data_IF_847297798600
#
_entry.id   IF_847297798600
#
_cell.length_a   1.000
_cell.length_b   1.000
_cell.length_c   1.000
_cell.angle_alpha   90.00
_cell.angle_beta   90.00
_cell.angle_gamma   90.00
#
_symmetry.space_group_name_H-M   'P 1'
#
loop_
_entity.id
_entity.type
_entity.pdbx_description
1 polymer ?
#
# COMPACT_ATOMS: atom_id res chain seq x y z
N UNK A 1 -2.53 -2.91 -12.43
CA UNK A 1 -2.43 -1.55 -13.00
C UNK A 1 -2.53 -0.64 -11.18
N UNK A 2 -1.40 0.45 -11.73
CA UNK A 2 -1.90 1.33 -10.25
C UNK A 2 -2.52 2.33 -10.62
N UNK A 3 -3.65 2.96 -9.64
CA UNK A 3 -3.94 4.05 -10.03
C UNK A 3 -3.11 5.30 -10.15
N UNK A 4 -4.09 6.52 -11.21
CA UNK A 4 -3.26 8.02 -10.88
C UNK A 4 -3.27 8.82 -9.62
N UNK A 5 -4.40 8.79 -8.99
CA UNK A 5 -4.73 9.19 -7.87
C UNK A 5 -4.92 8.70 -6.72
N UNK A 6 -4.48 9.52 -5.74
CA UNK A 6 -4.87 8.69 -4.03
C UNK A 6 -6.59 8.62 -3.98
N UNK A 7 -6.92 7.31 -3.40
CA UNK A 7 -8.35 7.43 -2.93
C UNK A 7 -8.71 8.75 -2.14
N UNK A 8 -10.09 8.55 -1.87
CA UNK A 8 -10.53 9.99 -0.51
C UNK A 8 -10.23 11.28 -0.82
N UNK A 9 -9.89 11.82 -2.19
CA UNK A 9 -9.89 13.17 -2.55
C UNK A 9 -7.96 13.44 -2.18
N UNK A 10 -7.14 12.44 -2.06
CA UNK A 10 -5.85 12.24 -1.51
C UNK A 10 -5.69 12.99 -0.03
N UNK A 11 -6.50 12.78 0.59
CA UNK A 11 -6.57 13.15 1.97
C UNK A 11 -6.23 11.38 2.63
N UNK A 12 -5.36 11.45 4.09
CA UNK A 12 -4.83 10.77 4.23
C UNK A 12 -6.18 9.81 5.62
N UNK A 13 -6.09 8.69 5.34
CA UNK A 13 -7.04 8.00 6.57
C UNK A 13 -6.51 7.02 7.31
N UNK A 14 -7.24 6.27 8.18
CA UNK A 14 -6.51 5.57 9.22
C UNK A 14 -6.92 3.79 8.43
N UNK A 15 -6.36 2.97 8.90
CA UNK A 15 -6.87 1.79 7.87
C UNK A 15 -8.07 1.17 8.32
N UNK A 16 -8.40 1.00 10.01
CA UNK A 16 -9.59 0.67 10.70
C UNK A 16 -9.76 1.70 11.73
N UNK A 17 -10.79 1.34 12.36
CA UNK A 17 -12.03 2.10 13.38
C UNK A 17 -11.83 1.04 14.97
N UNK A 18 -11.66 -0.53 13.90
CA UNK A 18 -11.88 -1.81 15.09
C UNK A 18 -10.31 -2.62 14.18
N UNK A 19 -9.82 -3.27 15.95
CA UNK A 19 -8.85 -4.16 15.53
C UNK A 19 -9.44 -5.84 15.11
N UNK A 20 -10.92 -6.06 15.27
CA UNK A 20 -11.58 -6.79 15.57
C UNK A 20 -11.23 -8.22 14.57
N UNK A 21 -11.01 -7.96 13.16
CA UNK A 21 -11.02 -8.87 12.28
C UNK A 21 -9.75 -8.95 11.84
N UNK A 22 -8.23 -8.20 12.39
CA UNK A 22 -7.16 -8.64 11.61
C UNK A 22 -6.71 -9.55 11.51
N UNK A 23 -7.28 -11.01 12.21
CA UNK A 23 -6.81 -12.25 12.61
C UNK A 23 -7.49 -12.84 10.89
N UNK A 24 -8.05 -12.75 9.98
CA UNK A 24 -8.16 -13.47 9.03
C UNK A 24 -7.41 -12.86 7.77
N UNK A 25 -6.24 -11.95 8.37
CA UNK A 25 -5.34 -11.79 7.07
C UNK A 25 -3.85 -12.69 8.10
N UNK A 26 -3.25 -12.95 7.01
CA UNK A 26 -1.97 -13.25 7.34
C UNK A 26 -0.68 -12.51 7.74
N UNK A 27 -0.40 -12.72 8.72
CA UNK A 27 0.85 -11.98 9.14
C UNK A 27 1.87 -12.08 8.28
N UNK A 28 2.45 -11.15 8.31
CA UNK A 28 3.76 -10.37 7.34
C UNK A 28 4.82 -9.57 8.14
N UNK A 29 5.16 -10.40 8.83
CA UNK A 29 6.37 -10.50 9.66
C UNK A 29 7.61 -10.31 9.30
N UNK A 30 8.25 -11.08 8.04
CA UNK A 30 9.19 -11.21 7.42
C UNK A 30 9.65 -10.55 6.34
N UNK A 31 11.22 -10.57 5.93
CA UNK A 31 11.10 -9.91 4.44
C UNK A 31 10.64 -10.76 3.64
N UNK A 32 10.66 -12.26 3.46
CA UNK A 32 10.01 -12.98 2.31
C UNK A 32 8.02 -13.14 2.50
N UNK A 33 8.08 -13.15 3.65
CA UNK A 33 6.39 -13.20 3.36
C UNK A 33 5.74 -11.75 3.27
N UNK A 34 6.51 -10.34 3.08
CA UNK A 34 6.38 -8.90 2.98
C UNK A 34 5.89 -8.87 1.21
N UNK A 35 7.26 -9.65 0.53
CA UNK A 35 7.55 -9.94 -0.46
C UNK A 35 6.39 -10.88 -1.48
N UNK A 36 6.35 -12.10 -0.79
CA UNK A 36 5.76 -13.25 -1.19
C UNK A 36 4.26 -12.76 -1.27
N UNK A 37 3.78 -11.56 -0.54
CA UNK A 37 2.37 -11.56 0.14
C UNK A 37 1.85 -10.48 -1.13
N UNK A 38 1.08 -11.17 -1.92
CA UNK A 38 0.40 -10.68 -3.49
C UNK A 38 -1.44 -10.50 -3.36
N UNK A 39 -1.30 -10.79 -1.86
CA UNK A 39 -3.09 -11.29 -1.44
C UNK A 39 -3.78 -10.05 -1.88
N UNK A 40 -3.78 -8.70 -2.55
CA UNK A 40 -4.23 -7.42 -1.77
C UNK A 40 -5.75 -7.38 -2.05
N UNK A 41 -6.17 -8.15 -3.27
CA UNK A 41 -7.63 -8.37 -3.44
C UNK A 41 -8.35 -8.96 -2.24
N UNK A 42 -7.37 -10.01 -2.44
CA UNK A 42 -8.39 -11.28 -1.59
C UNK A 42 -8.29 -10.84 0.30
N UNK A 43 -7.29 -10.05 0.13
CA UNK A 43 -7.35 -9.50 1.43
C UNK A 43 -8.30 -8.43 1.69
N UNK A 44 -8.97 -7.73 0.88
CA UNK A 44 -10.04 -6.89 0.90
C UNK A 44 -11.53 -7.80 0.90
N UNK A 45 -11.32 -8.48 0.06
CA UNK A 45 -12.63 -9.56 0.04
C UNK A 45 -12.76 -10.34 1.38
N UNK A 46 -11.84 -11.19 2.03
CA UNK A 46 -11.52 -11.58 3.35
C UNK A 46 -12.60 -10.57 4.37
N UNK A 47 -12.36 -9.38 4.40
CA UNK A 47 -12.87 -8.45 5.00
C UNK A 47 -14.38 -7.93 4.80
N UNK A 48 -14.34 -7.84 3.68
CA UNK A 48 -16.06 -7.83 2.94
C UNK A 48 -17.15 -8.49 3.25
N UNK A 49 -16.49 -9.99 3.01
CA UNK A 49 -17.12 -11.48 3.20
C UNK A 49 -17.72 -11.41 4.65
N UNK A 50 -16.85 -10.81 5.95
CA UNK A 50 -16.99 -10.92 7.23
C UNK A 50 -18.31 -9.62 7.61
N UNK A 51 -17.81 -8.52 7.02
CA UNK A 51 -18.68 -7.60 7.42
C UNK A 51 -19.93 -7.32 6.92
N UNK A 52 -20.17 -7.35 5.56
CA UNK A 52 -20.45 -7.66 4.53
C UNK A 52 -20.47 -5.92 4.19
N UNK A 53 -19.16 -5.13 4.17
CA UNK A 53 -18.95 -3.81 4.04
C UNK A 53 -17.63 -3.56 4.54
N UNK A 54 -17.37 -1.96 4.24
CA UNK A 54 -16.14 -1.38 4.68
C UNK A 54 -15.95 -0.14 5.83
N UNK A 55 -17.66 -0.08 6.47
CA UNK A 55 -17.72 0.61 7.05
C UNK A 55 -16.58 1.43 8.14
N UNK A 56 -16.01 -0.24 9.17
CA UNK A 56 -15.28 0.39 10.06
C UNK A 56 -13.73 0.32 9.83
N UNK A 57 -13.60 0.32 8.23
CA UNK A 57 -12.31 0.13 7.58
C UNK A 57 -12.39 1.32 6.37
N UNK A 58 -12.03 2.75 6.89
CA UNK A 58 -11.65 3.70 6.28
C UNK A 58 -10.70 3.89 4.72
N UNK A 59 -9.43 3.22 4.98
CA UNK A 59 -8.69 2.83 3.86
C UNK A 59 -9.28 1.74 3.06
N UNK A 60 -10.07 0.80 3.13
CA UNK A 60 -10.90 0.39 1.96
C UNK A 60 -12.14 0.47 1.99
N UNK A 61 -12.69 1.69 2.22
CA UNK A 61 -14.15 2.51 2.32
C UNK A 61 -13.39 3.20 0.78
N UNK A 62 -12.25 3.95 1.69
CA UNK A 62 -11.79 5.03 0.28
C UNK A 62 -11.67 4.32 -1.17
N UNK A 63 -11.27 3.26 -1.33
CA UNK A 63 -11.27 2.32 -2.18
C UNK A 63 -12.39 1.84 -3.13
N UNK A 64 -13.42 1.85 -2.28
CA UNK A 64 -15.06 1.74 -2.46
C UNK A 64 -15.54 2.87 -3.45
N UNK A 65 -15.08 4.17 -2.49
CA UNK A 65 -15.34 5.29 -2.93
C UNK A 65 -14.62 5.60 -4.53
N UNK A 66 -13.75 5.09 -4.69
CA UNK A 66 -12.49 5.16 -5.88
C UNK A 66 -13.15 4.42 -6.61
N UNK A 67 -13.62 3.08 -6.64
CA UNK A 67 -14.12 2.34 -7.72
C UNK A 67 -15.68 3.07 -8.31
N UNK A 68 -16.16 3.89 -7.38
CA UNK A 68 -17.63 4.60 -7.90
C UNK A 68 -16.99 6.01 -8.87
N UNK A 69 -16.21 6.31 -8.52
CA UNK A 69 -16.03 7.51 -9.35
C UNK A 69 -14.57 7.69 -10.08
N UNK A 70 -14.07 6.36 -10.32
CA UNK A 70 -13.29 5.79 -11.26
C UNK A 70 -13.42 4.74 -11.86
N UNK A 71 -15.10 4.00 -12.34
CA UNK A 71 -15.04 3.06 -12.93
C UNK A 71 -14.21 2.01 -13.74
N UNK A 72 -14.08 1.08 -13.38
CA UNK A 72 -13.14 0.28 -14.59
C UNK A 72 -13.75 -0.97 -15.13
N UNK A 73 -13.51 -1.24 -16.31
CA UNK A 73 -14.35 -3.03 -16.82
C UNK A 73 -14.56 -4.18 -16.00
N UNK A 74 -15.76 -4.64 -16.28
CA UNK A 74 -16.08 -5.83 -15.37
C UNK A 74 -15.21 -6.88 -15.69
N UNK A 75 -14.27 -6.77 -16.38
CA UNK A 75 -13.60 -8.12 -16.96
C UNK A 75 -12.14 -7.77 -15.93
N UNK A 76 -12.01 -6.83 -14.90
CA UNK A 76 -11.24 -6.59 -14.02
C UNK A 76 -11.76 -6.48 -12.77
N UNK A 77 -10.79 -7.05 -11.46
CA UNK A 77 -10.61 -6.89 -9.59
C UNK A 77 -11.96 -5.97 -9.70
N UNK A 78 -11.75 -4.55 -10.37
CA UNK A 78 -12.19 -3.35 -9.82
C UNK A 78 -10.45 -3.21 -8.65
N UNK A 79 -10.70 -1.88 -8.32
CA UNK A 79 -9.49 -1.11 -7.26
C UNK A 79 -10.12 -1.89 -6.29
N UNK A 80 -8.50 -2.34 -5.29
CA UNK A 80 -8.54 -2.15 -4.23
C UNK A 80 -7.30 -1.96 -3.64
N UNK A 81 -7.62 -2.47 -2.17
CA UNK A 81 -6.01 -1.75 -1.54
C UNK A 81 -5.04 -2.80 -1.94
N UNK A 82 -3.67 -2.43 -2.40
CA UNK A 82 -2.30 -3.31 -2.51
C UNK A 82 -1.97 -3.99 -1.31
N UNK A 83 -1.59 -5.13 -1.28
CA UNK A 83 -0.76 -5.74 -0.45
C UNK A 83 0.32 -5.47 -0.57
N UNK A 84 1.36 -5.49 0.61
CA UNK A 84 3.50 -5.00 0.55
C UNK A 84 3.54 -5.77 -0.31
N UNK A 85 3.58 -6.92 -1.00
CA UNK A 85 4.35 -7.62 -2.26
C UNK A 85 4.16 -6.92 -3.79
N UNK A 86 3.06 -6.57 -3.61
CA UNK A 86 2.06 -5.73 -4.61
C UNK A 86 2.92 -3.99 -4.67
N UNK A 87 3.11 -3.49 -3.50
CA UNK A 87 3.79 -1.96 -3.27
C UNK A 87 4.93 -2.34 -3.72
N UNK A 88 6.06 -3.84 -3.17
CA UNK A 88 7.40 -3.77 -3.66
C UNK A 88 7.59 -4.13 -5.16
N UNK A 89 6.48 -4.59 -5.79
CA UNK A 89 6.32 -4.88 -7.39
C UNK A 89 6.53 -3.30 -7.94
N UNK A 90 5.51 -2.87 -7.62
CA UNK A 90 5.56 -1.09 -8.28
C UNK A 90 6.55 -0.59 -8.08
N UNK A 91 7.46 -0.75 -6.58
CA UNK A 91 8.90 0.51 -6.40
C UNK A 91 9.58 0.03 -6.97
N UNK A 92 9.70 -1.40 -7.33
CA UNK A 92 10.78 -2.16 -8.04
C UNK A 92 10.52 -1.77 -9.09
N UNK A 93 9.61 -2.40 -9.88
CA UNK A 93 9.28 -1.97 -11.64
C UNK A 93 9.33 -0.67 -12.14
N UNK A 94 8.11 0.01 -11.52
CA UNK A 94 7.88 1.36 -11.93
C UNK A 94 8.89 2.63 -10.80
N UNK A 95 9.46 2.23 -10.64
CA UNK A 95 10.08 3.23 -9.46
C UNK A 95 11.04 3.07 -9.56
N UNK A 96 11.73 2.00 -10.41
CA UNK A 96 13.03 2.17 -10.81
C UNK A 96 14.31 1.20 -9.93
N UNK A 97 13.60 0.91 -8.87
CA UNK A 97 14.50 0.10 -7.29
C UNK A 97 14.83 -1.56 -7.37
N UNK A 98 15.73 -1.67 -9.10
CA UNK A 98 15.70 -3.20 -8.89
C UNK A 98 16.39 -4.35 -7.46
N UNK A 99 17.29 -3.20 -6.97
CA UNK A 99 18.12 -3.45 -6.04
C UNK A 99 16.71 -3.77 -4.67
N UNK A 100 15.55 -3.70 -4.42
CA UNK A 100 14.77 -4.42 -3.56
C UNK A 100 14.69 -5.57 -2.77
N UNK A 101 14.88 -6.52 -4.34
CA UNK A 101 15.10 -7.91 -4.04
C UNK A 101 16.40 -8.02 -3.13
N UNK A 102 17.12 -7.43 -3.56
CA UNK A 102 18.68 -8.12 -3.10
C UNK A 102 19.83 -7.18 -1.43
N UNK A 103 18.88 -6.43 -1.60
CA UNK A 103 19.48 -5.65 -0.11
C UNK A 103 18.44 -4.93 0.57
N UNK A 104 18.68 -4.93 1.85
CA UNK A 104 17.59 -4.52 2.94
C UNK A 104 18.72 -4.09 4.10
N UNK A 105 18.23 -2.68 5.14
CA UNK A 105 18.78 -2.61 6.47
C UNK A 105 17.97 -2.71 7.20
N UNK A 106 18.08 -3.29 7.98
CA UNK A 106 16.83 -3.81 9.22
C UNK A 106 17.48 -2.90 10.38
N UNK A 107 16.76 -2.27 10.93
CA UNK A 107 17.06 -1.12 11.61
C UNK A 107 16.74 -1.57 12.62
N UNK A 108 16.72 -2.16 13.67
CA UNK A 108 16.95 -3.01 14.74
C UNK A 108 16.11 -4.66 14.84
N UNK A 109 16.64 -5.40 15.51
CA UNK A 109 16.35 -6.76 15.67
C UNK A 109 14.37 -6.90 16.05
N UNK A 110 14.07 -5.77 16.33
CA UNK A 110 12.77 -6.02 17.45
C UNK A 110 11.61 -5.92 16.75
N UNK A 111 12.04 -4.60 15.19
CA UNK A 111 10.98 -3.78 14.76
C UNK A 111 10.45 -4.25 13.03
N UNK A 112 11.51 -5.13 12.52
CA UNK A 112 11.04 -5.94 11.59
C UNK A 112 10.10 -4.73 10.62
N UNK A 113 11.26 -3.83 10.19
CA UNK A 113 11.03 -2.96 9.51
C UNK A 113 12.14 -2.81 8.66
N UNK A 114 12.02 -2.45 6.98
CA UNK A 114 12.81 -2.79 6.21
C UNK A 114 13.10 -1.62 5.52
N UNK A 115 14.38 -1.11 4.95
CA UNK A 115 15.12 -0.15 4.47
C UNK A 115 15.85 -0.21 3.73
N UNK A 116 15.55 0.34 2.62
CA UNK A 116 16.76 0.85 1.20
C UNK A 116 17.40 1.66 1.25
N UNK A 117 18.36 2.24 1.62
CA UNK A 117 19.13 3.49 1.04
C UNK A 117 19.26 4.10 -0.61
N UNK A 118 19.72 4.90 -0.52
CA UNK A 118 19.78 5.82 -2.10
C UNK A 118 19.47 5.50 -3.44
N UNK A 119 17.84 5.41 -2.64
CA UNK A 119 16.66 5.09 -3.98
C UNK A 119 15.81 6.48 -3.73
N UNK A 120 16.55 7.50 -3.93
CA UNK A 120 15.58 8.89 -3.98
C UNK A 120 15.33 9.45 -5.16
N UNK A 121 15.62 8.72 -6.34
CA UNK A 121 15.06 8.92 -7.74
C UNK A 121 13.47 8.20 -7.27
N UNK A 122 12.91 7.29 -6.89
CA UNK A 122 11.65 6.40 -7.05
C UNK A 122 10.42 7.48 -6.76
N UNK A 123 10.28 8.39 -6.27
CA UNK A 123 8.70 9.41 -6.22
C UNK A 123 9.20 9.97 -8.01
N UNK A 124 10.50 9.99 -8.90
CA UNK A 124 10.31 11.01 -9.72
C UNK A 124 9.96 9.79 -11.19
N UNK A 125 10.56 8.75 -11.10
CA UNK A 125 10.41 7.35 -11.43
C UNK A 125 9.07 7.02 -11.88
N UNK A 126 8.06 6.73 -10.68
CA UNK A 126 6.52 6.96 -10.79
C UNK A 126 5.79 7.78 -10.96
N UNK A 127 6.15 9.42 -10.71
CA UNK A 127 5.61 10.20 -11.20
C UNK A 127 5.55 10.45 -12.83
N UNK A 128 6.84 9.84 -13.32
CA UNK A 128 7.20 9.84 -14.91
C UNK A 128 5.94 9.01 -15.28
N UNK A 129 5.44 7.79 -14.72
CA UNK A 129 4.79 7.10 -15.47
C UNK A 129 3.17 7.59 -15.81
N UNK A 130 2.70 8.91 -14.71
CA UNK A 130 1.54 9.73 -14.85
C UNK A 130 1.96 10.94 -15.39
N UNK A 131 3.05 11.36 -15.75
CA UNK A 131 3.05 12.33 -16.19
C UNK A 131 2.10 12.42 -17.58
N UNK A 132 1.35 13.49 -17.65
CA UNK A 132 0.51 14.33 -19.02
C UNK A 132 -1.07 13.71 -18.48
N UNK A 133 -1.13 12.88 -17.61
CA UNK A 133 -2.71 12.76 -17.01
C UNK A 133 -3.21 13.77 -16.37
N UNK A 134 -4.69 14.03 -16.63
CA UNK A 134 -4.96 15.40 -15.77
C UNK A 134 -5.08 14.95 -14.42
N UNK A 135 -4.92 15.92 -13.20
CA UNK A 135 -5.24 15.64 -12.21
C UNK A 135 -4.73 14.08 -11.48
N UNK A 136 -3.51 13.98 -11.87
CA UNK A 136 -3.15 12.53 -11.22
C UNK A 136 -2.13 13.24 -9.99
N UNK A 137 -2.45 12.81 -8.83
CA UNK A 137 -1.77 12.97 -7.45
C UNK A 137 -0.17 12.50 -7.53
N UNK A 138 0.95 13.57 -7.10
CA UNK A 138 2.20 13.36 -7.53
C UNK A 138 2.26 12.58 -5.76
N UNK A 139 3.41 11.39 -6.53
CA UNK A 139 4.32 11.12 -5.03
C UNK A 139 5.33 12.00 -4.89
N UNK A 140 5.13 12.13 -3.36
CA UNK A 140 6.23 13.44 -2.80
C UNK A 140 6.71 12.45 -2.02
N UNK A 141 7.71 13.64 -1.58
CA UNK A 141 8.89 12.95 0.11
C UNK A 141 7.90 12.66 0.91
N UNK A 142 8.23 11.82 2.17
CA UNK A 142 7.55 11.27 2.77
C UNK A 142 5.98 10.97 2.61
N UNK A 143 5.76 10.58 1.69
CA UNK A 143 4.16 10.43 1.67
C UNK A 143 4.46 8.73 1.91
N UNK A 144 3.49 8.10 2.94
CA UNK A 144 3.39 7.37 3.50
C UNK A 144 1.73 6.53 2.81
N UNK A 145 1.89 5.29 2.56
CA UNK A 145 1.05 4.17 1.38
C UNK A 145 0.45 3.16 2.42
N UNK A 146 -0.83 2.80 2.71
CA UNK A 146 -1.53 1.66 3.30
C UNK A 146 -1.75 0.59 2.80
N UNK A 147 -0.98 -0.16 3.02
CA UNK A 147 -1.16 -1.84 2.60
C UNK A 147 -2.01 -2.44 2.75
N UNK A 148 -2.83 -3.81 2.33
CA UNK A 148 -3.55 -4.44 2.41
C UNK A 148 -3.03 -5.56 3.79
N UNK A 149 -1.80 -5.85 3.96
CA UNK A 149 -0.96 -6.81 4.78
C UNK A 149 -1.05 -6.62 6.08
N UNK A 150 -1.66 -7.35 6.60
CA UNK A 150 -1.34 -7.22 8.27
C UNK A 150 0.42 -7.37 8.89
N UNK A 151 0.71 -6.59 9.48
CA UNK A 151 2.07 -7.25 10.37
C UNK A 151 2.05 -7.99 11.32
N UNK A 152 1.59 -7.65 12.45
CA UNK A 152 0.57 -8.79 13.49
C UNK A 152 -0.33 -7.85 14.43
N UNK A 153 -1.45 -8.60 15.45
CA UNK A 153 -2.30 -8.23 15.63
C UNK A 153 -2.94 -6.86 15.49
N UNK A 154 -2.77 -5.99 15.78
CA UNK A 154 -3.72 -4.77 15.25
C UNK A 154 -2.83 -3.53 14.60
N UNK A 155 -1.62 -4.10 13.69
CA UNK A 155 -0.79 -3.19 13.21
C UNK A 155 -0.80 -3.82 11.94
N UNK A 156 -0.76 -2.58 10.65
CA UNK A 156 -0.71 -3.29 9.36
C UNK A 156 0.87 -2.21 8.73
N UNK A 157 0.90 -3.09 7.85
CA UNK A 157 2.31 -3.19 6.82
C UNK A 157 2.11 -1.63 6.04
N UNK A 158 2.79 -0.71 5.88
CA UNK A 158 2.64 0.41 5.21
C UNK A 158 3.83 0.62 4.94
N UNK A 159 3.84 1.62 2.95
CA UNK A 159 5.25 1.66 2.65
C UNK A 159 5.35 3.62 2.24
N UNK A 160 6.34 3.86 2.77
CA UNK A 160 7.35 4.85 2.36
C UNK A 160 8.03 4.91 0.78
N UNK A 161 7.52 5.71 -0.04
CA UNK A 161 8.24 5.54 -1.24
C UNK A 161 9.66 6.39 -1.28
N UNK A 162 9.55 7.20 -0.55
CA UNK A 162 10.92 8.03 -0.35
C UNK A 162 10.75 9.07 1.04
N UNK A 163 12.17 8.89 1.37
CA UNK A 163 12.28 10.03 2.34
C UNK A 163 13.65 11.16 2.18
N UNK A 164 13.53 12.38 2.40
CA UNK A 164 14.38 12.87 2.46
C UNK A 164 15.91 12.55 2.07
N UNK A 165 16.47 11.90 2.52
CA UNK A 165 17.64 10.75 2.62
C UNK A 165 17.81 10.01 1.49
N UNK A 166 16.79 9.81 0.91
CA UNK A 166 16.59 9.06 -0.26
C UNK A 166 16.40 7.35 -0.12
N UNK A 167 15.55 7.30 1.17
CA UNK A 167 15.00 5.95 1.53
C UNK A 167 14.16 5.59 1.20
N UNK A 168 13.59 4.02 0.61
CA UNK A 168 12.35 3.62 0.73
C UNK A 168 12.09 2.67 1.78
N UNK A 169 10.97 2.27 2.53
CA UNK A 169 11.13 1.55 3.64
C UNK A 169 9.66 1.09 3.48
N UNK A 170 9.88 -0.77 3.86
CA UNK A 170 8.13 -0.89 4.46
C UNK A 170 8.10 -1.33 6.20
N UNK A 171 7.68 -0.67 6.53
CA UNK A 171 6.60 -0.42 7.71
C UNK A 171 6.17 -0.89 8.47
N UNK A 172 5.62 -1.15 9.09
CA UNK A 172 4.18 -1.38 10.12
C UNK A 172 4.01 -0.26 11.25
N UNK A 173 2.46 -0.31 10.94
CA UNK A 173 2.17 0.79 12.07
C UNK A 173 0.52 0.35 12.37
N UNK A 174 -0.06 1.15 13.58
CA UNK A 174 -1.65 1.19 14.29
C UNK A 174 -2.03 1.15 13.64
N UNK A 175 -3.39 0.86 13.05
CA UNK A 175 -4.44 0.88 12.06
C UNK A 175 -4.93 2.23 12.68
N UNK A 176 -5.02 3.07 13.66
CA UNK A 176 -5.36 4.41 13.52
C UNK A 176 -4.38 5.68 12.87
N UNK A 177 -3.37 5.06 12.53
CA UNK A 177 -2.39 6.30 11.32
C UNK A 177 -3.01 6.53 10.74
N UNK A 178 -2.57 7.76 10.28
CA UNK A 178 -3.16 8.46 9.17
C UNK A 178 -2.69 8.43 8.50
N UNK A 179 -2.87 7.45 7.06
CA UNK A 179 -1.52 7.22 5.70
C UNK A 179 -2.45 7.81 4.47
N UNK A 180 -2.01 7.36 3.25
CA UNK A 180 -2.67 7.54 2.05
C UNK A 180 -2.91 6.31 1.20
N UNK A 181 -3.80 6.24 0.87
CA UNK A 181 -4.27 5.02 -0.29
C UNK A 181 -4.26 5.41 -1.46
N UNK A 182 -3.60 4.26 -2.10
CA UNK A 182 -3.41 4.36 -3.70
C UNK A 182 -3.59 2.90 -4.08
N UNK A 183 -5.15 3.41 -4.64
CA UNK A 183 -5.83 1.78 -5.13
C UNK A 183 -4.45 1.06 -6.30
N UNK A 184 -4.99 -0.15 -6.67
CA UNK A 184 -4.64 -0.91 -7.71
C UNK A 184 -5.57 -1.45 -8.23
N UNK A 185 -5.70 -2.50 -9.30
CA UNK A 185 -6.27 -3.54 -9.88
C UNK A 185 -5.73 -4.80 -10.60
N UNK A 186 -6.09 -5.86 -10.81
CA UNK A 186 -5.84 -7.21 -11.63
C UNK A 186 -7.18 -6.96 -13.00
N UNK A 187 -6.36 -7.73 -14.20
CA UNK A 187 -6.93 -8.66 -14.90
C UNK A 187 -7.19 -9.81 -14.96
#
# INVERSE_FOLDING_TARGET
VMAVKNANAAEKVIWSNESRYLDLLNDCVSKSNNYSDISGYGNCESIRSLEGNFDKYPALQAVDGYNTTCPVPTTTTGWYLPSSGQWWDILQNLGGCPALADGYQQTSSDINEFFWSNQGNVPDALNKWMWGIDGWDKFSYYHQFWSSSKFKGNTMRYWVANSDDGWISCRWGNVNFQLYVRPVLAF
#
